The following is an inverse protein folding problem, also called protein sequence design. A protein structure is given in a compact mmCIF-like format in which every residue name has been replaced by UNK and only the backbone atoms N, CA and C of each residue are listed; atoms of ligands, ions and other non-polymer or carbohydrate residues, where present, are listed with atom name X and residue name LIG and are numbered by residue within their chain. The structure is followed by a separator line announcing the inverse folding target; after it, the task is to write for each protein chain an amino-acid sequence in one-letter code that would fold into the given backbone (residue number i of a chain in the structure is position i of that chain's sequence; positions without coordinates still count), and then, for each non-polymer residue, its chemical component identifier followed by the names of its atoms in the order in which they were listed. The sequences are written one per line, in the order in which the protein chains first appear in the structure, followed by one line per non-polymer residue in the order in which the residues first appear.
data_IF_765593236111
#
_entry.id   IF_765593236111
#
_cell.length_a   1.000
_cell.length_b   1.000
_cell.length_c   1.000
_cell.angle_alpha   90.00
_cell.angle_beta   90.00
_cell.angle_gamma   90.00
#
_symmetry.space_group_name_H-M   'P 1'
#
loop_
_entity.id
_entity.type
_entity.pdbx_description
1 polymer ?
#
# COMPACT_ATOMS: atom_id res chain seq x y z
N UNK A 1 -25.01 7.88 -2.12
CA UNK A 1 -24.10 6.58 -2.49
C UNK A 1 -24.62 5.65 -3.60
N UNK A 2 -23.93 5.43 -4.68
CA UNK A 2 -24.64 4.60 -5.60
C UNK A 2 -23.68 3.56 -5.73
N UNK A 3 -24.11 1.92 -5.84
CA UNK A 3 -23.53 1.01 -6.21
C UNK A 3 -24.19 -0.15 -7.14
N UNK A 4 -23.45 -0.27 -8.31
CA UNK A 4 -24.05 -0.95 -9.34
C UNK A 4 -22.71 -1.85 -9.83
N UNK A 5 -23.22 -3.27 -10.64
CA UNK A 5 -22.21 -4.01 -11.17
C UNK A 5 -21.50 -4.56 -10.26
N UNK A 6 -21.61 -4.57 -9.04
CA UNK A 6 -20.56 -5.40 -7.97
C UNK A 6 -21.01 -5.84 -7.11
N UNK A 7 -20.16 -7.17 -6.32
CA UNK A 7 -20.38 -7.73 -5.01
C UNK A 7 -19.73 -7.83 -4.00
N UNK A 8 -19.74 -7.88 -2.87
CA UNK A 8 -18.39 -8.25 -1.74
C UNK A 8 -17.89 -9.76 -1.85
N UNK A 9 -17.40 -9.71 -2.29
CA UNK A 9 -16.56 -11.43 -2.73
C UNK A 9 -14.56 -11.52 -2.99
N UNK A 10 -13.93 -12.43 -2.90
CA UNK A 10 -12.98 -13.02 -3.24
C UNK A 10 -12.55 -13.40 -4.70
N UNK A 11 -13.73 -12.49 -5.52
CA UNK A 11 -13.70 -12.87 -7.01
C UNK A 11 -12.35 -12.34 -7.80
N UNK A 12 -11.61 -11.78 -7.33
CA UNK A 12 -10.72 -10.92 -7.79
C UNK A 12 -9.36 -11.53 -7.01
N UNK A 13 -9.43 -12.34 -5.67
CA UNK A 13 -8.54 -12.40 -4.61
C UNK A 13 -8.49 -11.66 -3.33
N UNK A 14 -7.73 -11.74 -2.65
CA UNK A 14 -7.78 -10.50 -1.55
C UNK A 14 -6.86 -9.55 -2.07
N UNK A 15 -7.60 -7.89 -2.01
CA UNK A 15 -6.81 -6.63 -2.35
C UNK A 15 -5.60 -6.31 -1.66
N UNK A 16 -6.62 -5.36 -0.81
CA UNK A 16 -6.26 -5.19 0.68
C UNK A 16 -6.58 -6.71 1.66
N UNK A 17 -7.36 -6.09 2.61
CA UNK A 17 -8.19 -7.01 3.53
C UNK A 17 -9.23 -7.98 3.67
N UNK A 18 -9.31 -8.67 3.22
CA UNK A 18 -10.54 -9.92 3.24
C UNK A 18 -11.23 -9.82 2.21
N UNK A 19 -12.43 -9.43 2.30
CA UNK A 19 -13.23 -8.97 0.57
C UNK A 19 -13.29 -7.80 0.40
N UNK A 20 -13.43 -7.69 -1.26
CA UNK A 20 -13.00 -6.78 -1.84
C UNK A 20 -14.25 -6.09 -2.68
N UNK A 21 -14.65 -5.69 -3.06
CA UNK A 21 -15.97 -4.69 -3.91
C UNK A 21 -15.35 -4.94 -5.35
N UNK A 22 -16.10 -5.79 -5.87
CA UNK A 22 -15.88 -7.10 -7.17
C UNK A 22 -16.60 -6.69 -8.41
N UNK A 23 -16.52 -5.95 -9.43
CA UNK A 23 -17.06 -5.56 -10.64
C UNK A 23 -17.50 -6.67 -11.97
N UNK A 24 -18.37 -7.61 -11.34
CA UNK A 24 -18.20 -8.62 -12.69
C UNK A 24 -19.67 -9.02 -12.75
N UNK A 25 -20.84 -7.71 -12.14
CA UNK A 25 -22.40 -8.00 -12.90
C UNK A 25 -21.98 -7.69 -14.65
N UNK A 26 -23.22 -7.78 -14.75
CA UNK A 26 -23.55 -7.73 -16.48
C UNK A 26 -24.25 -5.86 -16.58
N UNK A 27 -25.09 -5.91 -15.28
CA UNK A 27 -25.54 -4.22 -14.73
C UNK A 27 -24.64 -3.09 -15.32
N UNK A 28 -24.21 -1.98 -15.58
CA UNK A 28 -23.54 -0.88 -15.05
C UNK A 28 -22.55 -0.76 -14.03
N UNK A 29 -21.39 -0.78 -14.13
CA UNK A 29 -20.05 -0.52 -13.15
C UNK A 29 -19.95 0.53 -12.83
N UNK A 30 -20.36 0.39 -11.58
CA UNK A 30 -19.73 2.11 -10.60
C UNK A 30 -20.28 1.99 -9.45
N UNK A 31 -19.07 2.57 -8.36
CA UNK A 31 -19.55 2.75 -7.36
C UNK A 31 -19.45 4.73 -7.16
N UNK A 32 -20.12 4.92 -6.53
CA UNK A 32 -20.67 6.42 -6.04
C UNK A 32 -20.29 7.03 -4.50
N UNK A 33 -19.94 7.53 -4.25
CA UNK A 33 -19.87 8.02 -2.71
C UNK A 33 -20.76 8.99 -2.37
N UNK A 34 -21.07 8.91 -0.88
CA UNK A 34 -21.85 10.01 -0.41
C UNK A 34 -21.23 11.23 -0.52
N UNK A 35 -21.62 12.43 -0.89
CA UNK A 35 -20.98 13.93 -0.59
C UNK A 35 -20.24 13.77 0.73
N UNK A 36 -18.71 13.70 0.68
CA UNK A 36 -17.81 13.74 1.85
C UNK A 36 -17.07 14.93 1.79
N UNK A 37 -16.63 14.91 3.33
CA UNK A 37 -15.43 16.56 3.20
C UNK A 37 -14.34 15.86 2.95
N UNK A 38 -13.51 17.11 1.83
CA UNK A 38 -12.32 16.37 1.17
C UNK A 38 -11.55 17.88 1.88
N UNK A 39 -12.01 18.48 2.84
CA UNK A 39 -11.33 19.97 2.92
C UNK A 39 -10.36 20.06 2.90
N UNK A 40 -9.72 19.03 4.22
CA UNK A 40 -8.07 18.30 5.03
C UNK A 40 -7.43 17.42 4.28
N UNK A 41 -8.29 17.15 3.12
CA UNK A 41 -7.58 16.20 2.58
C UNK A 41 -6.41 16.45 0.69
N UNK A 42 -5.73 16.04 0.72
CA UNK A 42 -4.49 15.74 -0.33
C UNK A 42 -4.54 14.80 -1.09
N UNK A 43 -4.86 14.14 -0.57
CA UNK A 43 -4.85 12.25 -1.41
C UNK A 43 -6.30 11.83 -1.28
N UNK A 44 -6.59 10.79 -2.17
CA UNK A 44 -7.69 9.56 -2.37
C UNK A 44 -6.91 8.56 -2.65
N UNK A 45 -6.86 7.50 -1.53
CA UNK A 45 -6.29 6.49 -1.86
C UNK A 45 -7.05 5.37 -1.66
N UNK A 46 -6.69 4.15 -2.46
CA UNK A 46 -7.41 3.34 -2.83
C UNK A 46 -6.70 1.90 -3.10
N UNK A 47 -6.69 0.36 -2.97
CA UNK A 47 -6.87 -0.65 -3.81
C UNK A 47 -7.82 -0.83 -5.07
N UNK A 48 -7.06 -0.91 -6.34
CA UNK A 48 -8.20 -0.97 -7.48
C UNK A 48 -7.07 -2.35 -7.85
N UNK A 49 -7.55 -3.44 -8.77
CA UNK A 49 -7.35 -4.02 -9.24
C UNK A 49 -8.10 -4.52 -10.31
N UNK A 50 -7.10 -4.42 -11.45
CA UNK A 50 -7.90 -4.41 -13.21
C UNK A 50 -7.05 -5.86 -13.30
N UNK A 51 -8.57 -7.24 -13.07
CA UNK A 51 -8.38 -8.58 -13.20
C UNK A 51 -7.29 -8.91 -12.70
N UNK A 52 -6.58 -10.18 -13.40
CA UNK A 52 -5.75 -10.88 -13.42
C UNK A 52 -5.32 -11.78 -14.70
N UNK A 53 -3.93 -12.03 -14.46
CA UNK A 53 -3.17 -12.79 -15.43
C UNK A 53 -3.56 -14.01 -15.66
N UNK A 54 -4.13 -14.53 -15.10
CA UNK A 54 -4.36 -16.29 -14.51
C UNK A 54 -5.72 -16.21 -15.34
N UNK A 55 -5.47 -16.87 -16.62
CA UNK A 55 -6.65 -17.71 -17.25
C UNK A 55 -7.85 -18.62 -16.74
N UNK A 56 -7.57 -18.76 -15.34
CA UNK A 56 -8.24 -19.70 -14.20
C UNK A 56 -8.80 -18.62 -12.98
N UNK A 57 -8.40 -17.40 -13.59
CA UNK A 57 -8.88 -16.67 -12.36
C UNK A 57 -10.42 -16.61 -12.67
N UNK A 58 -11.28 -16.18 -11.77
CA UNK A 58 -12.57 -15.32 -11.41
C UNK A 58 -12.77 -13.82 -11.91
N UNK A 59 -11.59 -13.36 -12.27
CA UNK A 59 -11.23 -11.83 -12.18
C UNK A 59 -10.22 -11.82 -13.88
N UNK A 60 -11.13 -11.70 -14.74
CA UNK A 60 -10.04 -11.70 -16.23
C UNK A 60 -10.30 -10.16 -16.25
N UNK A 61 -9.02 -10.11 -16.47
CA UNK A 61 -8.48 -8.38 -17.27
C UNK A 61 -9.31 -8.03 -18.27
N UNK A 62 -9.71 -6.92 -17.90
CA UNK A 62 -10.07 -5.91 -19.90
C UNK A 62 -9.38 -6.07 -20.59
N UNK A 63 -9.55 -6.27 -21.90
CA UNK A 63 -8.65 -6.76 -23.00
C UNK A 63 -8.85 -5.52 -24.46
N UNK A 64 -9.58 -4.26 -24.01
CA UNK A 64 -9.84 -3.45 -25.21
C UNK A 64 -10.09 -2.10 -24.15
N UNK A 65 -9.54 -1.02 -24.74
CA UNK A 65 -9.19 0.45 -24.51
C UNK A 65 -10.73 1.00 -24.09
N UNK A 66 -11.77 0.94 -24.05
CA UNK A 66 -12.96 0.97 -23.47
C UNK A 66 -13.64 0.18 -22.25
N UNK A 67 -12.19 -0.08 -21.66
CA UNK A 67 -12.81 -1.24 -20.55
C UNK A 67 -12.06 -1.25 -19.47
N UNK A 68 -10.94 0.16 -19.30
CA UNK A 68 -10.44 0.64 -18.32
C UNK A 68 -11.32 1.23 -17.16
N UNK A 69 -11.16 1.05 -16.56
CA UNK A 69 -11.82 2.02 -14.77
C UNK A 69 -11.33 3.62 -15.17
N UNK A 70 -12.41 4.18 -14.77
CA UNK A 70 -12.43 6.01 -14.52
C UNK A 70 -12.53 6.27 -13.20
N UNK A 71 -11.95 7.23 -12.97
CA UNK A 71 -11.92 7.52 -11.71
C UNK A 71 -12.43 9.27 -11.66
N UNK A 72 -13.60 9.78 -11.23
CA UNK A 72 -14.46 11.59 -11.62
C UNK A 72 -14.42 11.79 -10.20
N UNK A 73 -14.43 13.15 -10.03
CA UNK A 73 -15.18 13.55 -8.92
C UNK A 73 -16.03 14.89 -9.80
N UNK A 74 -17.44 14.98 -8.77
CA UNK A 74 -18.10 15.97 -8.75
C UNK A 74 -18.14 17.11 -7.52
N UNK A 75 -18.59 18.13 -7.31
CA UNK A 75 -18.59 19.13 -6.72
C UNK A 75 -20.07 19.80 -6.71
N UNK A 76 -20.93 19.53 -7.15
CA UNK A 76 -22.21 20.08 -7.49
C UNK A 76 -23.38 18.76 -7.89
N UNK A 77 -23.10 17.87 -6.75
CA UNK A 77 -24.12 16.78 -6.40
C UNK A 77 -24.31 15.95 -7.52
N UNK A 78 -23.34 15.75 -8.54
CA UNK A 78 -23.36 14.93 -8.97
C UNK A 78 -23.92 15.44 -10.60
N UNK A 79 -24.27 16.46 -11.14
CA UNK A 79 -24.23 17.55 -12.12
C UNK A 79 -23.58 17.12 -12.93
N UNK A 80 -22.04 17.71 -12.54
CA UNK A 80 -21.42 17.83 -13.60
C UNK A 80 -19.75 16.73 -12.76
N UNK A 81 -18.99 15.87 -13.87
CA UNK A 81 -17.93 15.08 -13.76
C UNK A 81 -16.67 15.44 -13.99
N UNK A 82 -15.79 16.25 -13.64
CA UNK A 82 -14.53 15.94 -13.64
C UNK A 82 -13.48 14.88 -13.28
N UNK A 83 -12.71 14.00 -14.99
CA UNK A 83 -11.95 13.36 -14.32
C UNK A 83 -10.51 13.62 -13.61
N UNK A 84 -10.53 12.46 -12.75
CA UNK A 84 -8.97 12.69 -12.07
C UNK A 84 -8.05 11.64 -12.78
N UNK A 85 -8.32 10.59 -13.13
CA UNK A 85 -7.45 9.74 -13.29
C UNK A 85 -8.76 8.68 -14.52
N UNK A 86 -7.60 8.01 -15.22
CA UNK A 86 -7.80 6.52 -16.08
C UNK A 86 -6.53 5.95 -15.75
N UNK A 87 -7.74 4.69 -15.46
CA UNK A 87 -7.01 3.28 -15.11
C UNK A 87 -6.95 2.32 -16.30
N UNK A 88 -5.97 2.50 -17.68
CA UNK A 88 -6.22 1.77 -18.60
C UNK A 88 -6.29 0.31 -18.32
N UNK A 89 -6.65 -0.59 -19.36
CA UNK A 89 -7.20 -1.54 -19.75
C UNK A 89 -5.89 -2.66 -19.32
N UNK A 90 -4.66 -2.21 -19.71
CA UNK A 90 -3.82 -2.71 -19.42
C UNK A 90 -2.65 -2.83 -18.23
N UNK A 91 -3.51 -2.32 -17.54
CA UNK A 91 -2.86 -1.44 -16.23
C UNK A 91 -3.10 -2.72 -14.86
N UNK A 92 -2.43 -3.39 -14.25
CA UNK A 92 -2.38 -3.94 -13.39
C UNK A 92 -1.98 -3.46 -12.16
N UNK A 93 -2.52 -2.52 -10.97
CA UNK A 93 -2.56 -1.48 -10.19
C UNK A 93 -2.94 -2.07 -9.12
N UNK A 94 -2.30 -2.31 -7.71
CA UNK A 94 -2.90 -3.18 -6.48
C UNK A 94 -3.20 -1.15 -5.40
N UNK A 95 -2.05 -0.42 -5.28
CA UNK A 95 -2.16 0.48 -4.40
C UNK A 95 -2.28 1.69 -5.04
N UNK A 96 -3.36 2.67 -5.12
CA UNK A 96 -3.66 3.66 -6.16
C UNK A 96 -3.62 5.32 -5.20
N UNK A 97 -2.90 6.49 -5.25
CA UNK A 97 -3.06 7.25 -4.69
C UNK A 97 -3.32 8.64 -5.50
N UNK A 98 -4.16 9.25 -5.56
CA UNK A 98 -4.74 10.39 -6.52
C UNK A 98 -4.56 11.73 -5.59
N UNK A 99 -3.68 12.50 -6.20
CA UNK A 99 -3.64 14.34 -5.19
C UNK A 99 -5.04 14.70 -5.62
N UNK A 100 -5.70 15.44 -4.66
CA UNK A 100 -6.92 15.89 -4.93
C UNK A 100 -6.97 17.19 -5.93
N UNK A 101 -7.20 17.76 -6.68
CA UNK A 101 -7.36 19.06 -7.59
C UNK A 101 -7.75 19.97 -6.31
N UNK A 102 -8.02 21.26 -6.65
CA UNK A 102 -8.47 22.13 -5.78
C UNK A 102 -9.71 22.13 -5.83
N UNK A 103 -10.70 21.75 -6.84
CA UNK A 103 -11.88 22.08 -6.78
C UNK A 103 -12.43 20.76 -6.51
N UNK A 104 -11.51 20.27 -5.81
CA UNK A 104 -11.54 18.22 -5.05
C UNK A 104 -11.40 18.59 -3.54
N UNK A 105 -11.36 19.89 -3.36
CA UNK A 105 -10.75 19.85 -1.58
C UNK A 105 -11.74 20.38 -0.84
N UNK A 106 -12.83 20.27 -0.90
CA UNK A 106 -14.02 21.34 -0.44
C UNK A 106 -15.24 20.22 0.12
N UNK A 107 -15.88 20.85 1.11
CA UNK A 107 -16.86 19.98 1.64
C UNK A 107 -18.26 19.41 0.26
N UNK A 108 -18.84 18.43 0.55
CA UNK A 108 -19.92 17.55 -0.51
C UNK A 108 -19.47 17.19 -1.36
N UNK A 109 -17.79 17.15 -1.55
CA UNK A 109 -17.46 15.96 -2.88
C UNK A 109 -17.87 14.67 -3.01
N UNK A 110 -18.41 14.73 -4.25
CA UNK A 110 -18.74 12.57 -4.71
C UNK A 110 -17.56 12.54 -5.34
N UNK A 111 -17.24 11.29 -5.34
CA UNK A 111 -16.20 10.34 -6.15
C UNK A 111 -16.61 9.29 -6.54
N UNK A 112 -16.49 8.86 -7.68
CA UNK A 112 -17.05 7.84 -9.05
C UNK A 112 -16.06 7.23 -9.56
N UNK A 113 -16.30 6.01 -9.52
CA UNK A 113 -15.41 4.66 -10.15
C UNK A 113 -16.41 4.08 -11.06
N UNK A 114 -15.80 4.51 -12.20
CA UNK A 114 -16.88 4.11 -13.22
C UNK A 114 -16.37 3.14 -14.48
N UNK A 115 -16.39 1.74 -14.74
CA UNK A 115 -16.28 1.33 -16.03
C UNK A 115 -17.22 1.71 -17.27
N UNK A 116 -16.48 2.27 -18.29
CA UNK A 116 -17.46 3.09 -19.48
C UNK A 116 -18.29 1.71 -20.15
N UNK A 117 -16.99 0.75 -20.90
CA UNK A 117 -17.77 -0.41 -21.22
C UNK A 117 -17.24 -1.76 -20.47
N UNK A 118 -17.95 -3.28 -21.15
CA UNK A 118 -17.63 -4.37 -20.49
C UNK A 118 -18.23 -5.24 -21.53
N UNK A 119 -17.47 -6.67 -21.92
CA UNK A 119 -17.74 -7.77 -22.57
C UNK A 119 -19.46 -8.71 -22.10
N UNK A 120 -19.30 -8.28 -21.06
CA UNK A 120 -20.76 -8.92 -20.39
C UNK A 120 -20.32 -9.24 -18.70
N UNK A 121 -20.67 -10.05 -18.33
CA UNK A 121 -21.32 -10.72 -16.53
C UNK A 121 -19.55 -11.33 -16.49
N UNK A 122 -19.12 -11.43 -15.79
CA UNK A 122 -17.89 -12.04 -15.65
C UNK A 122 -16.51 -11.95 -16.65
N UNK A 123 -16.72 -10.72 -17.37
CA UNK A 123 -15.97 -10.31 -18.26
C UNK A 123 -15.02 -8.84 -17.95
N UNK A 124 -13.95 -9.01 -18.12
CA UNK A 124 -13.36 -7.58 -17.95
C UNK A 124 -13.57 -6.81 -16.35
N UNK A 125 -13.10 -7.85 -15.39
CA UNK A 125 -13.35 -7.49 -13.88
C UNK A 125 -12.31 -6.86 -13.48
N UNK A 126 -12.62 -6.28 -12.46
CA UNK A 126 -12.27 -5.25 -12.23
C UNK A 126 -12.73 -5.39 -10.34
N UNK A 127 -11.70 -5.06 -9.11
CA UNK A 127 -12.08 -5.24 -7.86
C UNK A 127 -11.50 -3.62 -7.29
N UNK A 128 -11.65 -3.37 -6.37
CA UNK A 128 -11.55 -2.10 -5.34
C UNK A 128 -11.95 -1.93 -3.89
N UNK A 129 -10.56 -1.89 -2.98
CA UNK A 129 -10.95 -2.08 -1.86
C UNK A 129 -10.28 -1.11 -0.66
N UNK A 130 -10.13 -0.68 0.64
CA UNK A 130 -9.72 0.21 1.14
C UNK A 130 -9.66 1.23 0.81
N UNK A 131 -11.00 2.12 0.11
CA UNK A 131 -11.02 3.73 -0.68
C UNK A 131 -10.32 4.84 1.21
N UNK A 132 -9.73 5.41 1.32
CA UNK A 132 -9.68 6.46 2.36
C UNK A 132 -9.07 7.51 1.49
N UNK A 133 -9.40 9.41 2.72
CA UNK A 133 -8.81 10.22 2.11
C UNK A 133 -8.13 10.47 3.33
N UNK A 134 -6.41 11.12 3.05
CA UNK A 134 -5.46 11.75 3.83
C UNK A 134 -5.02 12.80 3.57
N UNK A 135 -4.57 13.73 4.50
CA UNK A 135 -3.43 14.80 3.89
C UNK A 135 -1.89 14.26 3.16
N UNK A 136 -1.56 12.69 3.42
CA UNK A 136 -0.88 12.28 2.95
C UNK A 136 -0.52 10.68 2.50
N UNK A 137 0.41 10.48 2.33
CA UNK A 137 0.24 9.27 0.84
C UNK A 137 0.65 8.03 1.90
N UNK A 138 -0.31 7.29 2.21
CA UNK A 138 0.16 5.68 3.24
C UNK A 138 0.68 5.08 1.70
N UNK A 139 2.05 4.58 2.01
CA UNK A 139 2.75 3.63 1.69
C UNK A 139 2.75 2.10 2.09
N UNK A 140 1.87 1.19 1.85
CA UNK A 140 2.18 -0.04 2.09
C UNK A 140 3.40 -0.74 1.94
N UNK A 141 4.76 -1.24 2.57
CA UNK A 141 5.91 -1.37 1.71
C UNK A 141 5.62 -2.71 1.54
N UNK A 142 5.41 -3.84 1.38
CA UNK A 142 5.94 -4.91 1.49
C UNK A 142 7.11 -5.29 0.79
N UNK A 143 7.96 -5.53 1.17
CA UNK A 143 10.01 -6.01 0.69
C UNK A 143 10.25 -7.04 1.42
N UNK A 144 10.22 -8.15 -0.01
CA UNK A 144 11.02 -9.73 0.21
C UNK A 144 12.24 -9.36 0.08
N UNK A 145 12.91 -9.55 1.32
CA UNK A 145 14.99 -9.70 1.45
C UNK A 145 15.09 -11.03 0.58
N UNK A 146 14.80 -11.57 -0.52
CA UNK A 146 15.36 -12.80 -0.43
C UNK A 146 16.64 -13.01 -1.47
N UNK A 147 16.75 -11.94 -2.48
CA UNK A 147 18.18 -11.82 -2.67
C UNK A 147 20.06 -12.16 -2.17
N UNK A 148 20.52 -12.55 -2.44
CA UNK A 148 21.71 -12.10 -1.51
C UNK A 148 22.15 -10.42 -1.87
N UNK A 149 23.08 -9.91 -1.48
CA UNK A 149 23.40 -8.37 -1.02
C UNK A 149 22.68 -7.33 -0.22
N UNK A 150 23.17 -6.49 -0.18
CA UNK A 150 22.67 -5.43 1.11
C UNK A 150 21.18 -5.47 0.97
N UNK A 151 20.95 -6.17 2.19
CA UNK A 151 19.07 -6.22 2.59
C UNK A 151 18.69 -4.89 3.64
N UNK A 152 18.30 -3.92 3.00
CA UNK A 152 18.05 -2.23 3.37
C UNK A 152 16.78 -1.81 2.75
N UNK A 153 16.02 -1.27 3.90
CA UNK A 153 15.34 -0.80 3.59
C UNK A 153 15.17 0.71 4.02
N UNK A 154 15.21 2.09 3.39
CA UNK A 154 15.71 3.50 3.72
C UNK A 154 15.07 4.12 2.95
N UNK A 155 14.37 5.57 4.27
CA UNK A 155 13.14 6.34 3.93
C UNK A 155 13.63 7.44 3.27
N UNK A 156 13.21 8.58 3.11
CA UNK A 156 13.67 9.86 2.57
C UNK A 156 13.97 10.07 3.85
N UNK A 157 14.58 11.50 4.00
CA UNK A 157 14.31 12.38 4.89
C UNK A 157 13.29 12.90 5.37
N UNK A 158 12.76 13.01 6.75
CA UNK A 158 11.20 13.36 6.90
C UNK A 158 11.37 14.41 8.40
N UNK A 159 10.89 15.27 8.06
CA UNK A 159 10.49 16.17 9.33
C UNK A 159 9.63 15.46 10.30
N UNK A 160 9.85 15.18 11.19
CA UNK A 160 9.60 14.18 12.44
C UNK A 160 9.98 15.00 13.91
N UNK A 161 9.69 16.40 13.95
CA UNK A 161 9.58 17.25 14.93
C UNK A 161 8.10 17.16 15.74
N UNK A 162 7.48 16.77 15.37
CA UNK A 162 6.21 16.20 15.67
C UNK A 162 5.45 14.92 15.58
N UNK A 163 6.59 13.74 15.35
CA UNK A 163 6.26 12.45 15.19
C UNK A 163 6.56 12.05 16.62
N UNK A 164 5.65 10.72 17.12
CA UNK A 164 5.89 10.08 18.05
C UNK A 164 5.80 8.78 18.21
N UNK A 165 5.83 8.28 16.83
CA UNK A 165 5.94 6.94 17.44
C UNK A 165 6.07 6.33 15.71
N UNK A 166 6.43 4.76 15.54
CA UNK A 166 6.70 4.22 13.87
C UNK A 166 5.72 2.56 14.65
N UNK A 167 5.10 2.46 14.02
CA UNK A 167 4.70 0.98 13.51
C UNK A 167 4.96 0.57 11.95
N UNK A 168 4.89 -0.87 12.43
CA UNK A 168 4.68 -1.34 10.95
C UNK A 168 4.56 -2.93 11.23
N UNK A 169 3.83 -3.92 10.09
CA UNK A 169 4.12 -5.45 10.34
C UNK A 169 5.27 -5.67 9.99
N UNK A 170 5.53 -6.77 10.81
CA UNK A 170 7.35 -7.54 10.63
C UNK A 170 7.43 -9.04 10.28
N UNK A 171 7.70 -9.69 9.53
CA UNK A 171 7.77 -11.15 9.81
C UNK A 171 9.40 -11.55 9.52
N UNK A 172 10.06 -12.31 9.70
CA UNK A 172 11.60 -13.16 9.48
C UNK A 172 11.57 -14.12 9.62
N UNK A 173 12.00 -14.85 7.99
CA UNK A 173 11.54 -16.13 8.07
C UNK A 173 10.20 -17.05 7.72
N UNK A 174 10.24 -18.13 7.51
CA UNK A 174 8.82 -18.88 6.71
C UNK A 174 8.89 -20.26 7.06
N UNK A 175 7.47 -20.81 7.00
CA UNK A 175 7.43 -22.34 7.40
C UNK A 175 7.60 -23.03 6.41
N UNK A 176 8.08 -22.69 4.93
CA UNK A 176 8.03 -23.39 3.79
C UNK A 176 9.40 -23.32 2.99
N UNK A 177 9.71 -24.63 2.12
CA UNK A 177 11.09 -24.91 2.27
C UNK A 177 11.69 -23.95 1.44
N UNK A 178 11.19 -23.12 0.51
CA UNK A 178 11.28 -21.68 0.06
C UNK A 178 12.26 -20.36 1.15
N UNK A 179 11.77 -20.35 2.15
CA UNK A 179 11.54 -19.21 3.22
C UNK A 179 12.27 -19.87 4.26
N UNK A 180 13.54 -20.31 4.35
CA UNK A 180 14.31 -20.76 5.96
C UNK A 180 14.33 -19.44 6.77
N UNK A 181 14.28 -19.97 7.75
CA UNK A 181 14.01 -19.44 9.44
C UNK A 181 15.77 -19.04 9.43
N UNK A 182 15.56 -17.58 9.82
CA UNK A 182 17.37 -17.01 10.42
C UNK A 182 17.10 -17.92 11.92
N UNK A 183 18.87 -18.03 11.91
CA UNK A 183 19.35 -19.37 12.34
C UNK A 183 20.33 -18.94 13.57
N UNK A 184 20.55 -17.87 13.43
CA UNK A 184 21.44 -16.89 14.60
C UNK A 184 21.00 -15.69 14.75
N UNK A 185 21.10 -14.95 15.78
CA UNK A 185 20.50 -13.85 16.54
C UNK A 185 21.11 -12.56 15.33
N UNK A 186 22.44 -12.23 14.62
CA UNK A 186 22.91 -11.78 13.62
C UNK A 186 22.28 -11.43 12.57
N UNK A 187 21.38 -12.63 12.34
CA UNK A 187 20.08 -12.17 11.46
C UNK A 187 18.67 -11.67 11.29
N UNK A 188 18.92 -10.96 12.75
CA UNK A 188 17.43 -10.38 13.24
C UNK A 188 17.69 -8.85 12.56
N UNK A 189 16.49 -8.07 12.04
CA UNK A 189 16.04 -6.91 11.69
C UNK A 189 16.35 -5.62 12.48
N UNK A 190 17.09 -4.56 12.33
CA UNK A 190 17.58 -3.73 12.98
C UNK A 190 16.62 -2.64 12.20
N UNK A 191 16.12 -1.76 13.45
CA UNK A 191 15.48 -0.82 13.40
C UNK A 191 16.61 0.89 13.57
N UNK A 192 16.33 1.57 12.59
CA UNK A 192 17.87 2.54 12.71
C UNK A 192 17.17 3.88 12.60
N UNK A 193 17.95 5.43 12.82
CA UNK A 193 17.55 6.49 12.41
C UNK A 193 18.73 7.27 12.06
N UNK A 194 18.94 8.24 11.32
CA UNK A 194 19.52 9.28 10.95
C UNK A 194 19.66 10.74 10.46
N UNK A 195 20.22 11.69 11.25
CA UNK A 195 19.76 12.93 11.36
C UNK A 195 21.34 13.51 10.54
N UNK A 196 21.72 13.21 9.41
CA UNK A 196 23.00 13.20 8.99
C UNK A 196 22.75 13.06 7.42
N UNK A 197 21.69 13.09 7.06
CA UNK A 197 21.74 12.10 5.26
C UNK A 197 22.53 10.58 5.22
N UNK A 198 22.21 9.77 6.64
CA UNK A 198 22.73 8.32 6.92
C UNK A 198 24.07 8.28 6.68
N UNK A 199 25.08 8.97 7.40
CA UNK A 199 26.30 9.05 7.20
C UNK A 199 26.99 8.19 8.61
N UNK A 200 25.75 8.75 9.75
CA UNK A 200 25.64 7.52 11.28
C UNK A 200 24.25 7.52 11.24
N UNK A 201 24.41 6.08 12.07
CA UNK A 201 22.87 5.67 12.52
C UNK A 201 22.98 5.37 13.78
N UNK A 202 21.50 6.00 14.09
CA UNK A 202 21.47 5.57 16.06
C UNK A 202 20.29 4.18 15.77
N UNK A 203 20.80 3.44 16.54
CA UNK A 203 19.72 2.45 16.97
C UNK A 203 18.31 2.66 17.79
N UNK A 204 17.13 2.22 17.43
CA UNK A 204 15.82 2.48 17.61
C UNK A 204 15.60 1.26 18.65
N UNK A 205 15.56 0.50 17.45
CA UNK A 205 15.15 -1.47 18.10
C UNK A 205 16.36 -2.47 17.48
N UNK A 206 15.91 -3.52 17.98
CA UNK A 206 16.32 -5.27 17.45
C UNK A 206 15.45 -6.11 17.35
N UNK A 207 15.34 -6.63 16.09
CA UNK A 207 13.75 -7.11 16.12
C UNK A 207 14.57 -8.23 15.91
N UNK A 208 14.21 -9.22 17.04
CA UNK A 208 14.87 -10.81 16.91
C UNK A 208 13.98 -11.86 16.27
N UNK A 209 15.31 -12.77 15.58
CA UNK A 209 14.84 -13.08 14.19
C UNK A 209 13.36 -14.69 14.73
N UNK A 210 13.63 -15.38 16.09
CA UNK A 210 12.49 -16.06 16.10
C UNK A 210 11.26 -15.32 17.10
N UNK A 211 11.22 -14.11 17.03
CA UNK A 211 9.74 -13.33 17.73
C UNK A 211 8.78 -12.81 16.45
N UNK A 212 9.88 -12.88 15.26
CA UNK A 212 9.11 -12.56 14.05
C UNK A 212 8.61 -13.62 13.11
N UNK A 213 9.02 -15.16 13.63
CA UNK A 213 8.40 -16.12 12.32
C UNK A 213 7.19 -16.12 11.74
N UNK A 214 6.38 -15.56 12.79
CA UNK A 214 4.76 -15.30 11.95
C UNK A 214 4.66 -13.51 11.89
N UNK A 215 3.60 -13.06 11.11
CA UNK A 215 3.49 -11.63 10.77
C UNK A 215 3.08 -11.11 11.97
N UNK A 216 4.05 -10.00 12.46
CA UNK A 216 3.59 -9.38 13.75
C UNK A 216 3.54 -7.59 13.86
N UNK A 217 2.75 -7.25 14.33
CA UNK A 217 2.35 -5.79 14.71
C UNK A 217 3.76 -5.52 15.61
N UNK A 218 4.42 -4.59 15.07
CA UNK A 218 5.23 -3.52 15.68
C UNK A 218 5.03 -2.37 16.26
N UNK A 219 4.93 -1.57 17.19
CA UNK A 219 5.10 -0.36 18.01
C UNK A 219 6.02 -0.11 18.06
N UNK A 220 6.75 1.21 18.04
CA UNK A 220 7.63 2.00 19.17
C UNK A 220 7.70 3.20 19.39
N UNK A 221 7.77 4.06 20.32
CA UNK A 221 8.06 5.46 20.41
C UNK A 221 9.23 6.00 19.81
N UNK A 222 8.89 7.22 18.94
CA UNK A 222 10.58 7.57 18.36
C UNK A 222 11.41 8.05 19.72
N UNK A 223 12.73 7.77 19.63
CA UNK A 223 13.50 8.45 20.68
C UNK A 223 13.29 10.02 20.63
N UNK A 224 13.75 11.32 21.38
CA UNK A 224 13.44 12.60 21.20
C UNK A 224 14.69 13.08 20.19
N UNK A 225 16.38 12.02 20.35
CA UNK A 225 17.25 12.89 19.17
C UNK A 225 16.84 12.66 17.76
N UNK A 226 15.71 11.61 17.54
CA UNK A 226 15.09 11.05 16.12
C UNK A 226 13.78 12.20 15.65
N UNK A 227 13.39 13.31 16.49
CA UNK A 227 12.76 14.34 15.91
C UNK A 227 13.45 15.40 15.81
N UNK A 228 13.57 15.64 14.54
CA UNK A 228 14.32 16.56 13.89
C UNK A 228 13.62 16.99 12.16
N UNK A 229 13.74 18.37 11.93
CA UNK A 229 13.39 18.62 10.75
C UNK A 229 13.89 17.94 9.90
N UNK A 230 14.76 16.62 9.89
CA UNK A 230 15.31 15.90 8.60
C UNK A 230 16.40 14.97 9.13
N UNK A 231 14.80 13.86 9.48
CA UNK A 231 15.82 12.10 9.88
C UNK A 231 15.07 11.62 9.14
N UNK A 232 15.63 10.50 8.17
CA UNK A 232 15.36 9.27 8.09
C UNK A 232 15.39 8.08 8.96
N UNK A 233 14.62 6.91 8.33
CA UNK A 233 14.69 5.55 8.83
C UNK A 233 15.29 4.66 8.28
N UNK A 234 15.78 3.44 8.72
CA UNK A 234 16.28 2.57 7.88
C UNK A 234 15.94 1.04 9.28
N UNK A 235 15.37 -0.02 7.91
CA UNK A 235 15.17 -1.42 8.55
C UNK A 235 16.25 -2.14 7.71
N UNK A 236 17.24 -2.50 8.28
CA UNK A 236 18.46 -3.67 7.64
C UNK A 236 18.92 -4.60 8.52
N UNK A 237 19.00 -6.01 7.70
CA UNK A 237 19.27 -7.00 8.27
C UNK A 237 20.72 -7.01 8.32
N UNK A 238 21.83 -6.68 9.04
CA UNK A 238 23.22 -7.40 8.87
C UNK A 238 24.43 -7.87 8.50
N UNK A 239 23.53 -9.41 8.61
CA UNK A 239 23.92 -10.55 8.31
C UNK A 239 22.88 -11.51 7.94
N UNK A 240 23.20 -12.53 6.74
CA UNK A 240 22.29 -13.50 6.25
C UNK A 240 23.31 -14.29 5.54
N UNK A 241 23.09 -15.88 5.64
CA UNK A 241 23.49 -16.78 4.91
C UNK A 241 23.30 -17.03 3.34
N UNK A 242 22.19 -15.75 2.52
CA UNK A 242 22.76 -16.01 1.41
C UNK A 242 21.26 -15.60 0.56
N UNK A 243 21.47 -15.80 -1.10
CA UNK A 243 19.97 -15.81 -2.08
C UNK A 243 19.12 -17.24 -1.06
N UNK A 244 17.68 -16.28 -1.03
CA UNK A 244 16.78 -17.92 -0.70
C UNK A 244 16.81 -18.41 1.28
N UNK A 245 17.89 -17.11 2.11
CA UNK A 245 17.92 -17.61 3.57
C UNK A 245 17.98 -16.41 4.19
N UNK A 246 17.18 -16.44 5.28
CA UNK A 246 16.82 -15.65 6.40
C UNK A 246 15.93 -14.38 6.03
N UNK A 247 15.17 -14.48 4.99
CA UNK A 247 14.32 -13.69 4.29
C UNK A 247 13.32 -12.90 5.38
N UNK A 248 13.04 -11.33 5.42
CA UNK A 248 11.99 -10.87 5.89
C UNK A 248 11.37 -9.99 4.90
N UNK A 249 10.33 -9.67 5.60
CA UNK A 249 9.02 -8.85 4.98
C UNK A 249 8.33 -7.83 6.21
N UNK A 250 8.42 -6.83 5.83
CA UNK A 250 7.90 -5.65 6.31
C UNK A 250 6.35 -5.42 5.59
N UNK A 251 5.37 -4.74 5.81
CA UNK A 251 3.85 -4.20 5.55
C UNK A 251 3.70 -2.87 6.48
N UNK A 252 3.33 -2.34 5.85
CA UNK A 252 2.29 -0.88 6.46
C UNK A 252 3.15 -0.15 7.39
N UNK A 253 4.06 0.37 7.08
CA UNK A 253 5.21 1.30 7.70
C UNK A 253 4.18 2.90 7.81
N UNK A 254 4.38 3.24 9.33
CA UNK A 254 3.63 4.36 9.51
C UNK A 254 4.55 4.93 10.21
N UNK A 255 4.98 6.23 10.24
CA UNK A 255 5.52 7.22 11.35
C UNK A 255 4.77 8.17 11.50
N UNK A 256 4.31 8.65 12.47
CA UNK A 256 2.83 9.43 13.54
C UNK A 256 3.09 10.27 14.46
N UNK A 257 2.36 11.00 14.75
CA UNK A 257 1.70 11.41 15.60
C UNK A 257 0.49 11.01 16.53
N UNK A 258 -0.10 10.56 17.49
CA UNK A 258 -1.74 10.58 17.82
C UNK A 258 -2.09 11.40 17.16
N UNK A 259 -1.77 12.86 16.66
CA UNK A 259 -2.50 14.17 16.45
C UNK A 259 -2.56 14.19 14.92
N UNK A 260 -1.49 14.04 14.48
CA UNK A 260 -1.74 13.70 12.80
C UNK A 260 -0.95 12.67 11.88
N UNK A 261 -1.61 12.44 10.67
CA UNK A 261 -1.32 11.12 10.07
C UNK A 261 -0.36 11.54 8.88
N UNK A 262 0.97 11.21 9.09
CA UNK A 262 2.02 11.45 7.87
C UNK A 262 2.27 9.85 7.39
N UNK A 263 2.92 8.91 6.18
CA UNK A 263 3.37 8.36 5.90
C UNK A 263 4.64 8.66 5.06
N UNK A 264 5.55 7.61 4.37
CA UNK A 264 6.67 8.05 4.89
C UNK A 264 6.91 7.90 2.67
N UNK A 265 7.44 9.00 2.02
CA UNK A 265 7.99 7.91 0.97
C UNK A 265 9.66 7.24 0.99
N UNK A 266 9.62 6.07 0.44
CA UNK A 266 11.17 5.98 0.76
C UNK A 266 11.84 5.90 -0.51
N UNK A 267 13.24 6.04 0.06
CA UNK A 267 13.71 6.22 -1.01
C UNK A 267 14.35 4.73 -1.61
N UNK A 268 14.43 4.74 -3.17
CA UNK A 268 15.18 3.35 -3.68
C UNK A 268 15.15 2.36 -2.44
N UNK A 269 14.71 1.01 -2.72
CA UNK A 269 15.22 -0.31 -2.30
C UNK A 269 15.96 -0.95 -3.10
N UNK A 270 17.11 -1.61 -2.65
CA UNK A 270 18.41 -2.18 -3.26
C UNK A 270 18.34 -3.20 -4.60
N UNK A 271 16.60 -3.75 -4.23
CA UNK A 271 16.43 -5.14 -5.07
C UNK A 271 15.35 -4.49 -6.31
N UNK A 272 15.30 -5.04 -7.55
CA UNK A 272 13.80 -4.84 -7.88
C UNK A 272 12.70 -5.24 -7.64
N UNK A 273 11.68 -4.27 -7.93
CA UNK A 273 10.26 -4.22 -7.23
C UNK A 273 9.24 -5.51 -8.01
N UNK A 274 9.55 -6.63 -8.36
CA UNK A 274 9.28 -7.59 -9.19
C UNK A 274 8.81 -9.11 -8.04
N UNK A 275 7.68 -9.15 -7.75
CA UNK A 275 6.58 -10.00 -7.30
C UNK A 275 6.38 -9.92 -5.92
N UNK A 276 4.99 -9.46 -5.26
CA UNK A 276 4.63 -9.67 -3.87
C UNK A 276 3.05 -10.24 -3.76
N UNK A 277 3.27 -11.26 -2.95
CA UNK A 277 1.83 -12.12 -2.25
C UNK A 277 2.06 -11.44 -0.92
N UNK A 278 1.23 -11.18 -0.71
CA UNK A 278 0.65 -10.65 0.61
C UNK A 278 0.95 -11.03 2.24
N UNK A 279 1.63 -10.58 3.24
CA UNK A 279 2.24 -11.81 4.39
C UNK A 279 0.70 -12.31 4.84
N UNK A 280 -0.44 -12.61 4.59
CA UNK A 280 -1.20 -13.55 5.04
C UNK A 280 -1.01 -14.94 5.35
N UNK A 281 -1.11 -15.45 6.52
CA UNK A 281 -1.39 -16.29 7.87
C UNK A 281 -1.17 -17.59 6.57
#
# INVERSE_FOLDING_TARGET
SSLRGAEVSFGCGVLASGKALVFNRDSRRHLITAPLDSSQARYLQFTLRLGSRSILSSCPAPDKPGEGVLLHYSSDNGITWTLLQHYAYQGFHEIVSVELPAGARKFGVQFRWWQPYHSGRGHDVWALDEISMTSVLFNTISLDFSNAGLRQLVSWDLDTEWAEFVQFYLRVGGDWAECNQADSREEGVLLQYSNDGGISWGLIAEMYFTDFTKPRFVHYELPLASKTPSTRFRWWQPLHSGEGYDQWAIDDVIILSEREKHIIPMANPTLPQHYYRRISN
#
